data_IF_152039415147
#
_entry.id   IF_152039415147
#
_cell.length_a   1.000
_cell.length_b   1.000
_cell.length_c   1.000
_cell.angle_alpha   90.00
_cell.angle_beta   90.00
_cell.angle_gamma   90.00
#
_symmetry.space_group_name_H-M   'P 1'
#
loop_
_entity.id
_entity.type
_entity.pdbx_description
1 polymer ?
#
# COMPACT_ATOMS: atom_id res chain seq x y z
N UNK A 1 37.34 25.00 -1.04
CA UNK A 1 36.34 25.20 0.67
C UNK A 1 34.95 25.76 -0.14
N UNK A 2 34.02 24.86 0.18
CA UNK A 2 32.23 25.41 0.56
C UNK A 2 32.22 26.20 -0.63
N UNK A 3 30.97 26.41 -1.67
CA UNK A 3 29.97 25.56 -1.61
C UNK A 3 28.39 25.74 -0.59
N UNK A 4 27.75 26.51 -1.97
CA UNK A 4 25.80 26.24 -1.54
C UNK A 4 25.21 26.13 -2.85
N UNK A 5 25.59 25.24 -3.23
CA UNK A 5 24.20 25.05 -4.36
C UNK A 5 23.37 23.80 -3.60
N UNK A 6 22.24 24.22 -2.66
CA UNK A 6 20.95 23.41 -2.95
C UNK A 6 20.23 24.36 -1.84
N UNK A 7 19.26 25.58 -2.00
CA UNK A 7 18.26 25.94 -1.95
C UNK A 7 16.99 25.92 -2.95
N UNK A 8 17.14 24.97 -3.84
CA UNK A 8 15.79 25.07 -4.56
C UNK A 8 14.86 23.91 -4.16
N UNK A 9 15.36 22.70 -3.84
CA UNK A 9 14.68 21.45 -3.22
C UNK A 9 13.56 21.06 -2.42
N UNK A 10 13.54 22.21 -1.14
CA UNK A 10 12.95 21.99 -0.38
C UNK A 10 11.59 22.20 -0.04
N UNK A 11 11.10 23.28 -0.85
CA UNK A 11 9.82 24.29 -0.92
C UNK A 11 8.54 23.24 -1.60
N UNK A 12 8.56 22.93 -2.90
CA UNK A 12 7.32 22.57 -3.51
C UNK A 12 6.89 21.40 -3.08
N UNK A 13 7.11 21.01 -2.00
CA UNK A 13 6.13 20.13 -1.18
C UNK A 13 4.98 19.88 -1.00
N UNK A 14 4.19 20.94 -0.96
CA UNK A 14 2.83 21.57 -0.22
C UNK A 14 2.02 21.65 -0.58
N UNK A 15 2.16 22.15 -1.78
CA UNK A 15 1.12 22.87 -3.01
C UNK A 15 0.52 21.88 -3.92
N UNK A 16 0.92 21.00 -3.98
CA UNK A 16 0.16 19.64 -4.79
C UNK A 16 -0.98 19.10 -4.29
N UNK A 17 -0.92 19.25 -2.99
CA UNK A 17 -1.83 18.64 -2.18
C UNK A 17 -3.34 18.70 -2.23
N UNK A 18 -3.79 20.11 -2.94
CA UNK A 18 -5.38 20.85 -3.08
C UNK A 18 -5.64 20.43 -4.69
N UNK A 19 -5.35 20.53 -5.61
CA UNK A 19 -5.58 20.58 -6.52
C UNK A 19 -5.52 19.97 -8.13
N UNK A 20 -5.60 18.53 -7.54
CA UNK A 20 -5.79 17.09 -8.10
C UNK A 20 -7.65 17.22 -9.00
N UNK A 21 -7.88 17.48 -9.92
CA UNK A 21 -9.42 17.83 -9.83
C UNK A 21 -9.85 15.98 -9.96
N UNK A 22 -11.62 15.69 -10.23
CA UNK A 22 -12.09 14.98 -9.82
C UNK A 22 -12.44 14.16 -10.94
N UNK A 23 -11.58 13.97 -11.52
CA UNK A 23 -11.68 12.34 -12.65
C UNK A 23 -9.81 12.53 -13.04
N UNK A 24 -9.35 11.73 -12.48
CA UNK A 24 -8.03 11.06 -12.59
C UNK A 24 -8.35 9.56 -12.40
N UNK A 25 -7.44 9.31 -13.93
CA UNK A 25 -7.21 7.97 -13.69
C UNK A 25 -6.68 6.71 -13.04
N UNK A 26 -6.87 5.56 -12.96
CA UNK A 26 -6.55 5.04 -12.17
C UNK A 26 -5.58 4.28 -12.30
N UNK A 27 -3.75 4.95 -13.19
CA UNK A 27 -2.99 5.05 -13.41
C UNK A 27 -2.50 5.73 -12.58
N UNK A 28 -3.05 7.30 -12.78
CA UNK A 28 -2.15 8.47 -12.26
C UNK A 28 -2.19 8.31 -10.49
N UNK A 29 -3.15 7.46 -10.18
CA UNK A 29 -3.26 7.33 -8.77
C UNK A 29 -1.90 6.40 -8.33
N UNK A 30 -2.00 5.63 -9.18
CA UNK A 30 -1.13 4.30 -9.12
C UNK A 30 0.38 5.27 -9.08
N UNK A 31 0.42 5.82 -10.19
CA UNK A 31 1.79 6.98 -10.27
C UNK A 31 1.78 7.88 -8.95
N UNK A 32 1.05 8.39 -8.22
CA UNK A 32 1.31 9.48 -7.35
C UNK A 32 1.79 8.43 -6.04
N UNK A 33 0.95 7.27 -5.56
CA UNK A 33 1.71 6.14 -4.74
C UNK A 33 3.14 6.32 -4.99
N UNK A 34 2.96 5.10 -6.32
CA UNK A 34 4.97 5.16 -6.65
C UNK A 34 5.74 5.79 -6.61
N UNK A 35 5.41 7.22 -6.42
CA UNK A 35 6.02 8.46 -6.43
C UNK A 35 6.86 8.56 -4.94
N UNK A 36 5.49 8.64 -4.23
CA UNK A 36 5.61 8.95 -2.75
C UNK A 36 6.63 7.61 -1.94
N UNK A 37 6.50 6.21 -2.38
CA UNK A 37 6.94 5.07 -2.22
C UNK A 37 8.82 4.86 -2.91
N UNK A 38 8.80 5.57 -3.78
CA UNK A 38 10.44 5.84 -4.11
C UNK A 38 11.08 6.96 -3.51
N UNK A 39 10.22 7.69 -2.99
CA UNK A 39 10.58 9.19 -2.61
C UNK A 39 11.24 8.64 -0.95
N UNK A 40 10.86 7.14 -0.05
CA UNK A 40 11.14 6.99 0.98
C UNK A 40 9.84 7.39 1.91
N UNK A 41 8.73 7.56 1.38
CA UNK A 41 7.22 8.63 1.92
C UNK A 41 6.47 7.79 2.19
N UNK A 42 6.52 6.54 2.83
CA UNK A 42 5.43 5.84 3.02
C UNK A 42 3.87 6.32 3.31
N UNK A 43 4.02 6.93 4.65
CA UNK A 43 2.84 7.87 4.86
C UNK A 43 1.66 8.62 4.35
N UNK A 44 2.78 9.48 3.03
CA UNK A 44 1.88 10.17 1.86
C UNK A 44 1.43 8.66 0.92
N UNK A 45 2.48 8.14 0.65
CA UNK A 45 1.21 7.40 -0.07
C UNK A 45 0.33 6.72 0.44
N UNK A 46 -0.13 6.23 1.86
CA UNK A 46 -1.04 6.32 2.52
C UNK A 46 -2.27 7.14 2.19
N UNK A 47 -1.73 8.57 2.74
CA UNK A 47 -3.01 9.64 2.76
C UNK A 47 -3.27 9.63 1.14
N UNK A 48 -2.68 9.52 0.16
CA UNK A 48 -3.50 9.64 -1.13
C UNK A 48 -4.02 8.42 -1.44
N UNK A 49 -4.03 6.92 -0.93
CA UNK A 49 -5.13 6.17 -1.10
C UNK A 49 -6.14 6.60 -0.04
N UNK A 50 -6.19 7.03 0.91
CA UNK A 50 -6.92 7.25 2.19
C UNK A 50 -8.32 8.20 1.37
N UNK A 51 -7.49 8.96 0.45
CA UNK A 51 -8.60 9.98 -0.35
C UNK A 51 -8.81 9.16 -1.09
N UNK A 52 -8.44 8.64 -2.19
CA UNK A 52 -8.99 7.35 -3.26
C UNK A 52 -10.37 6.67 -2.95
N UNK A 53 -9.79 6.28 -1.49
CA UNK A 53 -11.44 5.54 -0.84
C UNK A 53 -12.51 6.21 -0.58
N UNK A 54 -12.15 7.76 -0.14
CA UNK A 54 -12.93 8.56 0.81
C UNK A 54 -14.07 9.09 -0.45
N UNK A 55 -13.33 8.99 -1.74
CA UNK A 55 -13.68 9.28 -2.84
C UNK A 55 -14.76 7.83 -3.34
N UNK A 56 -14.86 6.71 -2.50
CA UNK A 56 -15.51 5.44 -2.98
C UNK A 56 -14.59 4.79 -4.09
N UNK A 57 -13.55 5.29 -4.58
CA UNK A 57 -13.11 4.83 -5.73
C UNK A 57 -12.29 3.24 -5.45
N UNK A 58 -12.07 2.38 -5.55
CA UNK A 58 -11.57 0.88 -5.32
C UNK A 58 -10.58 0.47 -6.55
N UNK A 59 -9.56 0.94 -6.25
CA UNK A 59 -8.63 0.58 -7.59
C UNK A 59 -7.43 -0.79 -7.30
N UNK A 60 -7.82 -1.92 -7.57
CA UNK A 60 -7.27 -3.11 -7.23
C UNK A 60 -5.76 -2.97 -7.33
N UNK A 61 -4.79 -2.44 -8.34
CA UNK A 61 -3.59 -2.14 -8.49
C UNK A 61 -3.06 -1.13 -7.67
N UNK A 62 -3.71 -0.72 -6.19
CA UNK A 62 -3.09 -0.30 -5.46
C UNK A 62 -3.08 -1.13 -4.02
N UNK A 63 -3.93 -1.81 -3.78
CA UNK A 63 -3.27 -2.89 -3.14
C UNK A 63 -1.73 -3.17 -2.33
N UNK A 64 -1.22 -3.53 -3.90
CA UNK A 64 -0.27 -4.17 -4.04
C UNK A 64 0.99 -3.14 -3.39
N UNK A 65 1.05 -1.89 -4.12
CA UNK A 65 1.51 -0.67 -3.09
C UNK A 65 1.76 0.27 -2.01
N UNK A 66 0.07 -0.06 -1.29
CA UNK A 66 -0.29 0.27 -0.07
C UNK A 66 0.13 -0.68 1.01
N UNK A 67 0.38 -1.96 0.21
CA UNK A 67 1.15 -2.58 1.50
C UNK A 67 2.28 -2.64 1.62
N UNK A 68 3.01 -2.51 0.69
CA UNK A 68 4.10 -2.15 0.42
C UNK A 68 4.76 -1.24 1.18
N UNK A 69 3.58 -0.34 1.35
CA UNK A 69 4.02 1.39 2.20
C UNK A 69 3.56 0.63 3.73
N UNK A 70 2.88 0.00 3.97
CA UNK A 70 2.42 -0.65 5.82
C UNK A 70 3.52 -1.68 6.05
N UNK A 71 4.38 -1.80 5.07
CA UNK A 71 5.97 -3.20 4.91
C UNK A 71 6.52 -2.22 5.80
N UNK A 72 7.10 -1.40 4.95
CA UNK A 72 7.65 -0.15 4.90
C UNK A 72 7.52 1.04 6.61
N UNK A 73 6.47 0.76 6.88
CA UNK A 73 5.78 1.56 8.61
C UNK A 73 5.60 0.37 9.49
N UNK A 74 5.94 -0.99 9.11
CA UNK A 74 5.83 -1.81 9.90
C UNK A 74 4.29 -1.62 11.08
N UNK A 75 3.42 -1.03 9.98
CA UNK A 75 1.95 -0.41 10.16
C UNK A 75 0.99 -1.80 10.03
N UNK A 76 1.25 -3.16 11.08
CA UNK A 76 0.00 -3.77 11.05
C UNK A 76 -1.27 -3.59 11.08
N UNK A 77 -1.74 -2.75 11.80
CA UNK A 77 -3.48 -2.50 11.74
C UNK A 77 -3.61 -2.12 10.79
N UNK A 78 -3.36 -1.37 9.58
CA UNK A 78 -3.64 -0.82 8.27
C UNK A 78 -3.72 -1.90 7.30
N UNK A 79 -2.75 -2.59 7.28
CA UNK A 79 -1.93 -3.87 6.83
C UNK A 79 -3.46 -5.07 6.79
N UNK A 80 -3.80 -4.96 8.57
CA UNK A 80 -4.77 -5.76 8.10
C UNK A 80 -6.26 -5.46 7.78
N UNK A 81 -6.93 -4.36 7.96
CA UNK A 81 -7.72 -3.01 7.40
C UNK A 81 -7.47 -3.89 5.77
N UNK A 82 -6.85 -3.52 5.38
CA UNK A 82 -6.34 -3.74 3.78
C UNK A 82 -6.40 -5.33 3.16
N UNK A 83 -5.96 -5.97 4.30
CA UNK A 83 -6.54 -7.52 4.22
C UNK A 83 -7.65 -7.74 4.64
N UNK A 84 -8.55 -7.38 5.20
CA UNK A 84 -9.85 -7.27 5.36
C UNK A 84 -10.83 -6.93 4.11
N UNK A 85 -10.05 -6.15 3.41
CA UNK A 85 -10.65 -5.06 2.41
C UNK A 85 -10.26 -5.85 1.22
N UNK A 86 -9.64 -6.89 0.99
CA UNK A 86 -8.65 -7.69 -0.51
C UNK A 86 -9.63 -8.79 -0.03
N UNK A 87 -10.45 -9.53 1.07
CA UNK A 87 -11.12 -10.62 1.05
C UNK A 87 -12.75 -10.29 0.43
N UNK A 88 -13.15 -9.01 1.22
CA UNK A 88 -14.21 -8.66 1.26
C UNK A 88 -14.64 -8.22 -0.40
N UNK A 89 -13.50 -8.20 -1.24
CA UNK A 89 -13.24 -7.11 -3.04
C UNK A 89 -13.14 -8.64 -3.59
N UNK A 90 -12.77 -9.85 -3.40
CA UNK A 90 -12.69 -11.01 -3.75
C UNK A 90 -11.28 -10.97 -4.20
N UNK A 91 -9.78 -9.96 -3.92
CA UNK A 91 -9.04 -10.22 -4.53
C UNK A 91 -8.10 -10.55 -3.52
N UNK A 92 -8.37 -11.53 -2.68
CA UNK A 92 -7.48 -12.47 -1.83
C UNK A 92 -6.67 -13.44 -3.10
N UNK A 93 -7.24 -13.91 -4.32
CA UNK A 93 -6.69 -14.97 -4.86
C UNK A 93 -6.27 -14.25 -5.45
N UNK A 94 -5.48 -12.91 -6.28
CA UNK A 94 -4.69 -12.39 -6.84
C UNK A 94 -3.02 -12.40 -6.02
N UNK A 95 -2.02 -12.60 -6.80
CA UNK A 95 -1.18 -13.53 -6.56
C UNK A 95 0.12 -11.82 -5.86
N UNK A 96 -0.39 -10.73 -7.12
CA UNK A 96 0.77 -9.75 -6.38
C UNK A 96 -0.21 -9.08 -5.36
N UNK A 97 -1.48 -9.18 -4.91
CA UNK A 97 -1.90 -8.76 -3.87
C UNK A 97 -1.14 -9.78 -2.13
N UNK A 98 -1.48 -11.27 -2.87
CA UNK A 98 -1.22 -11.98 -1.39
C UNK A 98 0.59 -11.92 -1.42
N UNK A 99 1.08 -12.03 -2.52
CA UNK A 99 2.66 -11.82 -2.13
C UNK A 99 3.22 -10.59 -1.60
N UNK A 100 2.28 -9.24 -1.57
CA UNK A 100 2.50 -7.81 -0.73
C UNK A 100 1.84 -8.20 0.41
N UNK A 101 1.00 -9.24 0.99
CA UNK A 101 0.71 -8.98 2.18
C UNK A 101 1.37 -9.96 3.51
N UNK A 102 1.64 -11.10 2.44
CA UNK A 102 2.99 -12.00 3.08
C UNK A 102 4.18 -10.99 3.31
N UNK A 103 4.78 -10.09 2.66
CA UNK A 103 6.13 -8.84 2.51
C UNK A 103 5.47 -8.25 3.84
N UNK A 104 4.24 -7.58 4.20
CA UNK A 104 3.87 -6.87 4.80
C UNK A 104 3.47 -7.64 6.21
N UNK A 105 3.21 -8.68 6.50
CA UNK A 105 2.77 -9.58 7.82
C UNK A 105 4.49 -9.69 8.18
N UNK A 106 4.97 -10.04 7.44
CA UNK A 106 6.71 -10.47 7.48
C UNK A 106 7.37 -9.32 8.28
N UNK A 107 7.38 -8.76 7.36
CA UNK A 107 7.96 -6.82 8.27
C UNK A 107 7.29 -6.15 9.19
N UNK A 108 6.29 -7.01 9.52
CA UNK A 108 5.63 -6.22 10.61
C UNK A 108 6.13 -7.29 11.73
N UNK A 109 6.84 -8.08 11.81
CA UNK A 109 7.08 -9.26 12.99
C UNK A 109 5.66 -10.38 13.23
N UNK A 110 5.08 -10.58 12.35
CA UNK A 110 4.28 -11.56 12.66
C UNK A 110 4.34 -12.87 12.58
N UNK A 111 5.52 -13.04 11.64
CA UNK A 111 6.01 -14.46 11.25
C UNK A 111 6.67 -15.18 12.41
N UNK A 112 7.08 -14.75 13.91
CA UNK A 112 7.54 -15.10 15.10
C UNK A 112 6.84 -16.14 15.56
N UNK A 113 5.55 -16.32 15.25
CA UNK A 113 5.11 -17.59 15.72
C UNK A 113 4.77 -18.50 15.10
N UNK A 114 5.24 -19.77 14.72
CA UNK A 114 4.80 -21.16 14.43
C UNK A 114 3.35 -21.23 14.73
N UNK A 115 3.17 -21.75 13.43
CA UNK A 115 1.50 -21.59 13.32
C UNK A 115 0.52 -20.55 12.89
N UNK A 116 0.73 -19.65 13.84
CA UNK A 116 -0.29 -18.66 13.40
C UNK A 116 -0.30 -17.64 11.95
N UNK A 117 0.89 -17.31 11.35
CA UNK A 117 1.01 -16.47 9.89
C UNK A 117 0.91 -16.88 9.09
N UNK A 118 1.15 -18.67 9.00
CA UNK A 118 0.34 -19.40 7.68
C UNK A 118 -1.15 -18.90 7.61
N UNK A 119 -1.97 -19.08 8.66
CA UNK A 119 -3.42 -19.30 8.18
C UNK A 119 -3.69 -17.82 7.82
N UNK A 120 -3.55 -17.11 8.16
CA UNK A 120 -4.32 -16.14 7.07
C UNK A 120 -4.08 -15.86 5.60
N UNK A 121 -3.38 -15.85 4.93
CA UNK A 121 -3.39 -16.00 3.63
C UNK A 121 -3.51 -17.26 3.07
N UNK A 122 -2.96 -18.56 3.65
CA UNK A 122 -3.19 -19.56 2.90
C UNK A 122 -4.35 -20.54 2.88
N UNK A 123 -4.89 -20.24 4.05
CA UNK A 123 -6.18 -20.70 4.59
C UNK A 123 -7.02 -20.52 3.84
N UNK A 124 -7.10 -19.18 2.88
CA UNK A 124 -8.14 -18.65 1.82
C UNK A 124 -7.87 -18.72 0.60
N UNK A 125 -6.49 -19.26 0.45
CA UNK A 125 -6.10 -19.19 -0.92
C UNK A 125 -5.75 -20.96 -1.81
N UNK A 126 -5.87 -21.60 -0.26
CA UNK A 126 -5.23 -23.04 -0.42
C UNK A 126 -6.34 -24.37 -0.57
N UNK A 127 -7.82 -23.66 -0.41
CA UNK A 127 -8.51 -24.28 0.29
C UNK A 127 -10.09 -24.74 -1.00
N UNK A 128 -9.67 -23.83 -2.12
CA UNK A 128 -10.64 -23.87 -3.19
C UNK A 128 -10.27 -24.58 -4.67
N UNK A 129 -8.97 -25.25 -4.24
CA UNK A 129 -8.35 -26.10 -5.19
C UNK A 129 -7.55 -27.28 -5.33
N UNK A 130 -8.07 -28.22 -4.86
CA UNK A 130 -8.38 -29.82 -4.65
C UNK A 130 -9.46 -30.10 -4.14
N UNK A 131 -10.00 -30.08 -5.22
CA UNK A 131 -11.30 -31.17 -6.01
C UNK A 131 -11.57 -31.45 -7.17
#
# INVERSE_FOLDING_TARGET
MSGVSNQKHVKQRHEFFCNTNSNLSPAHWSYLIQNHLSQGSPRQALLVYTRVRHQGIYIVGLLPLILKACASLSSINHGKALHAESIKSGMNCDVLVGTSLVDMYAKCGMFLSPGKCLIICLREMWWLGMQ
#
